data_IF_606643801806
#
_entry.id   IF_606643801806
#
_cell.length_a   1.000
_cell.length_b   1.000
_cell.length_c   1.000
_cell.angle_alpha   90.00
_cell.angle_beta   90.00
_cell.angle_gamma   90.00
#
_symmetry.space_group_name_H-M   'P 1'
#
loop_
_entity.id
_entity.type
_entity.pdbx_description
1 polymer ?
#
# COMPACT_ATOMS: atom_id res chain seq x y z
N UNK A 1 -11.44 7.21 -12.06
CA UNK A 1 -10.83 6.62 -10.72
C UNK A 1 -9.58 7.26 -11.25
N UNK A 2 -9.03 7.58 -9.98
CA UNK A 2 -7.47 8.35 -9.85
C UNK A 2 -6.51 7.79 -8.74
N UNK A 3 -5.27 7.62 -8.75
CA UNK A 3 -4.28 7.62 -6.91
C UNK A 3 -4.87 8.80 -6.40
N UNK A 4 -4.50 8.38 -5.30
CA UNK A 4 -4.10 9.30 -3.92
C UNK A 4 -2.57 9.80 -4.68
N UNK A 5 -2.40 11.65 -4.69
CA UNK A 5 -1.42 11.95 -4.41
C UNK A 5 0.21 11.90 -3.75
N UNK A 6 -0.83 11.67 -2.58
CA UNK A 6 0.29 11.44 -1.33
C UNK A 6 0.71 9.91 -1.92
N UNK A 7 2.36 9.72 -2.41
CA UNK A 7 3.23 8.89 -2.94
C UNK A 7 3.33 7.58 -1.79
N UNK A 8 3.07 8.07 -0.41
CA UNK A 8 3.28 6.83 0.43
C UNK A 8 1.80 6.60 0.47
N UNK A 9 0.81 6.90 -0.04
CA UNK A 9 -0.73 6.14 -0.01
C UNK A 9 -1.06 4.96 -0.97
N UNK A 10 -0.58 5.82 -2.46
CA UNK A 10 -1.13 4.93 -3.42
C UNK A 10 -2.22 4.12 -3.57
N UNK A 11 -3.33 4.73 -2.76
CA UNK A 11 -4.45 4.24 -2.94
C UNK A 11 -5.37 4.80 -4.39
N UNK A 12 -6.04 4.01 -4.88
CA UNK A 12 -6.60 3.82 -6.07
C UNK A 12 -8.15 4.03 -5.82
N UNK A 13 -8.63 5.21 -6.00
CA UNK A 13 -9.93 5.74 -5.46
C UNK A 13 -10.90 6.55 -6.42
N UNK A 14 -11.85 6.66 -6.48
CA UNK A 14 -13.14 7.69 -7.32
C UNK A 14 -13.49 8.98 -6.38
N UNK A 15 -12.81 10.30 -6.91
CA UNK A 15 -13.37 11.24 -6.29
C UNK A 15 -14.27 12.25 -7.37
N UNK A 16 -15.05 12.26 -6.41
CA UNK A 16 -15.90 14.30 -7.40
C UNK A 16 -14.70 15.07 -7.49
N UNK A 17 -15.46 16.22 -8.32
CA UNK A 17 -15.01 17.21 -8.13
C UNK A 17 -14.36 18.21 -7.42
N UNK A 18 -15.44 18.16 -6.68
CA UNK A 18 -15.68 19.55 -4.85
C UNK A 18 -14.85 18.86 -4.30
N UNK A 19 -14.64 17.44 -4.26
CA UNK A 19 -13.78 16.84 -3.10
C UNK A 19 -12.18 16.62 -4.11
N UNK A 20 -11.83 16.63 -4.84
CA UNK A 20 -10.33 17.12 -5.60
C UNK A 20 -9.94 18.15 -5.09
N UNK A 21 -10.74 19.39 -5.41
CA UNK A 21 -10.25 20.67 -4.73
C UNK A 21 -9.96 20.70 -3.29
N UNK A 22 -10.88 20.44 -2.89
CA UNK A 22 -11.17 20.07 -0.98
C UNK A 22 -9.61 19.62 -0.63
N UNK A 23 -9.71 18.42 -1.27
CA UNK A 23 -8.26 17.30 -0.53
C UNK A 23 -6.88 17.43 -1.83
N UNK A 24 -6.91 18.66 -2.30
CA UNK A 24 -6.02 18.26 -3.20
C UNK A 24 -5.07 17.22 -4.28
N UNK A 25 -6.71 16.70 -4.69
CA UNK A 25 -6.34 15.26 -5.03
C UNK A 25 -6.03 14.62 -4.27
N UNK A 26 -5.90 14.26 -2.91
CA UNK A 26 -5.40 13.39 -1.86
C UNK A 26 -6.94 12.58 -1.58
N UNK A 27 -6.95 11.62 -1.15
CA UNK A 27 -7.92 10.93 -0.33
C UNK A 27 -8.36 10.95 0.60
N UNK A 28 -7.46 11.54 1.66
CA UNK A 28 -8.03 12.12 2.75
C UNK A 28 -7.28 13.68 3.37
N UNK A 29 -8.03 14.35 4.28
CA UNK A 29 -6.84 15.54 4.73
C UNK A 29 -5.53 15.00 5.56
N UNK A 30 -5.73 13.68 6.53
CA UNK A 30 -4.14 13.32 6.57
C UNK A 30 -3.60 12.74 5.31
N UNK A 31 -3.68 12.64 4.42
CA UNK A 31 -2.67 12.50 2.61
C UNK A 31 -2.58 13.80 2.42
N UNK A 32 -3.36 14.95 2.22
CA UNK A 32 -3.61 16.19 1.55
C UNK A 32 -2.30 16.71 2.76
N UNK A 33 -2.23 16.65 4.29
CA UNK A 33 -1.46 17.61 4.95
C UNK A 33 0.07 16.93 4.71
N UNK A 34 0.31 15.27 4.83
CA UNK A 34 1.86 15.23 4.44
C UNK A 34 2.37 15.13 3.14
N UNK A 35 0.69 15.18 1.91
CA UNK A 35 1.57 15.57 0.39
C UNK A 35 2.04 16.98 0.49
N UNK A 36 1.52 18.04 1.30
CA UNK A 36 2.08 19.65 1.54
C UNK A 36 3.44 20.04 2.46
N UNK A 37 4.53 18.76 2.95
CA UNK A 37 5.19 18.66 3.53
C UNK A 37 6.77 18.48 2.43
N UNK A 38 7.69 19.16 3.07
CA UNK A 38 8.72 19.08 2.33
C UNK A 38 9.09 17.72 2.21
N UNK A 39 9.59 17.14 0.89
CA UNK A 39 9.83 16.01 0.67
C UNK A 39 10.78 15.07 1.52
N UNK A 40 11.53 15.56 2.23
CA UNK A 40 12.53 14.89 3.00
C UNK A 40 11.67 14.91 4.68
N UNK A 41 10.71 15.40 4.81
CA UNK A 41 9.84 15.40 6.38
C UNK A 41 9.05 13.84 5.64
N UNK A 42 8.17 14.03 4.03
CA UNK A 42 7.28 13.14 3.59
C UNK A 42 8.52 11.31 3.29
N UNK A 43 9.32 12.08 3.34
CA UNK A 43 10.38 10.16 3.31
C UNK A 43 10.53 9.95 4.63
N UNK A 44 10.48 10.52 5.60
CA UNK A 44 11.03 10.53 6.75
C UNK A 44 9.66 9.72 7.39
N UNK A 45 8.13 10.30 7.16
CA UNK A 45 7.11 9.39 7.49
C UNK A 45 6.47 8.05 6.52
N UNK A 46 7.33 8.06 5.46
CA UNK A 46 7.50 7.23 5.02
C UNK A 46 8.33 5.81 5.45
N UNK A 47 9.36 6.07 6.14
CA UNK A 47 10.04 5.16 6.00
C UNK A 47 9.50 4.59 7.34
N UNK A 48 9.55 2.81 7.41
CA UNK A 48 9.06 2.41 8.63
C UNK A 48 7.64 1.59 8.04
N UNK A 49 6.92 2.22 7.25
CA UNK A 49 5.76 2.16 7.21
C UNK A 49 5.24 0.64 5.41
N UNK A 50 6.57 1.01 5.13
CA UNK A 50 6.72 0.09 3.95
C UNK A 50 6.59 -1.59 4.26
N UNK A 51 5.14 -1.68 4.42
CA UNK A 51 4.71 -3.16 3.97
C UNK A 51 5.71 -3.86 3.02
N UNK A 52 6.58 -4.95 3.25
CA UNK A 52 7.29 -5.85 2.34
C UNK A 52 6.25 -6.39 1.27
N UNK A 53 7.16 -6.32 0.44
CA UNK A 53 6.40 -7.35 -1.06
C UNK A 53 5.38 -8.18 -0.22
N UNK A 54 3.97 -7.89 -0.28
CA UNK A 54 2.88 -8.93 0.10
C UNK A 54 2.59 -10.18 -1.08
N UNK A 55 3.58 -10.76 -1.16
CA UNK A 55 3.68 -12.04 -2.90
C UNK A 55 2.65 -12.84 -2.09
N UNK A 56 1.19 -12.50 -2.26
CA UNK A 56 0.49 -14.18 -2.14
C UNK A 56 0.94 -14.45 -3.32
N UNK A 57 1.32 -15.91 -3.19
CA UNK A 57 1.59 -16.71 -4.43
C UNK A 57 0.81 -17.93 -3.93
N UNK A 58 -0.66 -18.31 -4.69
CA UNK A 58 -1.56 -19.36 -5.06
C UNK A 58 -0.73 -20.85 -5.11
N UNK A 59 0.25 -20.87 -5.60
CA UNK A 59 1.10 -21.78 -6.20
C UNK A 59 2.00 -22.36 -5.17
N UNK A 60 2.39 -21.42 -3.76
CA UNK A 60 3.13 -21.85 -2.92
C UNK A 60 2.77 -22.31 -1.40
N UNK A 61 1.60 -21.31 -1.51
CA UNK A 61 0.27 -22.11 -0.43
C UNK A 61 -0.90 -23.04 -1.23
N UNK A 62 -0.17 -24.25 -1.32
CA UNK A 62 -1.69 -25.08 -1.79
C UNK A 62 -3.11 -24.84 -1.02
N UNK A 63 -3.88 -24.40 -1.47
CA UNK A 63 -5.74 -24.61 -1.18
C UNK A 63 -5.19 -26.31 -0.56
N UNK A 64 -4.90 -26.30 0.61
CA UNK A 64 -5.04 -27.94 1.34
C UNK A 64 -6.28 -28.42 1.47
N UNK A 65 -6.85 -28.74 0.13
CA UNK A 65 -8.41 -29.37 0.51
C UNK A 65 -9.09 -30.22 0.31
N UNK A 66 -8.04 -30.96 -0.18
CA UNK A 66 -7.72 -31.94 -0.62
C UNK A 66 -6.77 -32.96 -0.83
N UNK A 67 -5.70 -33.03 -0.82
CA UNK A 67 -4.32 -33.80 -1.20
C UNK A 67 -3.17 -33.73 -0.06
N UNK A 68 -3.24 -34.62 0.68
CA UNK A 68 -2.26 -34.04 2.10
C UNK A 68 -1.05 -34.19 1.36
N UNK A 69 -0.18 -33.16 1.04
CA UNK A 69 1.07 -33.10 0.60
C UNK A 69 1.63 -32.21 1.73
N UNK A 70 2.93 -32.60 2.45
CA UNK A 70 3.43 -31.94 3.41
C UNK A 70 3.79 -30.37 2.65
N UNK A 71 4.28 -29.48 4.09
CA UNK A 71 4.30 -28.31 3.96
C UNK A 71 5.96 -27.93 3.60
N UNK A 72 6.31 -27.17 2.84
CA UNK A 72 7.92 -26.86 2.26
C UNK A 72 8.70 -26.25 3.79
N UNK A 73 9.39 -26.62 3.96
CA UNK A 73 10.53 -26.20 5.25
C UNK A 73 10.71 -24.43 4.88
N UNK A 74 10.53 -23.87 6.41
CA UNK A 74 10.59 -22.65 5.90
C UNK A 74 12.36 -22.03 5.23
N UNK A 75 12.26 -21.65 4.08
CA UNK A 75 13.57 -21.36 3.93
C UNK A 75 13.89 -19.86 4.77
N UNK A 76 14.87 -20.41 5.62
CA UNK A 76 15.26 -18.79 6.48
C UNK A 76 15.71 -18.05 5.01
N UNK A 77 15.38 -16.78 4.83
CA UNK A 77 15.96 -16.18 3.95
C UNK A 77 17.29 -14.86 4.64
N UNK A 78 18.00 -14.46 3.79
CA UNK A 78 19.42 -13.87 4.90
C UNK A 78 18.44 -12.48 4.86
#
# INVERSE_FOLDING_TARGET
HTNCLNDGCHLLFIQCPACAEKFAGCCSEACMEEHKLPEEEQRKLRAGRENGNKIFNKSRGRLNTKLGIPDPEPSEKP
#
